data_IF_217656561704
#
_entry.id   IF_217656561704
#
_cell.length_a   1.000
_cell.length_b   1.000
_cell.length_c   1.000
_cell.angle_alpha   90.00
_cell.angle_beta   90.00
_cell.angle_gamma   90.00
#
_symmetry.space_group_name_H-M   'P 1'
#
loop_
_entity.id
_entity.type
_entity.pdbx_description
1 polymer ?
#
# COMPACT_ATOMS: atom_id res chain seq x y z
N UNK A 1 23.47 -17.12 -2.89
CA UNK A 1 22.49 -15.91 -2.54
C UNK A 1 21.79 -15.65 -3.76
N UNK A 2 20.50 -15.93 -3.38
CA UNK A 2 19.23 -16.03 -4.20
C UNK A 2 18.06 -15.58 -3.20
N UNK A 3 17.25 -14.83 -3.81
CA UNK A 3 16.76 -14.54 -5.29
C UNK A 3 16.32 -12.94 -5.50
N UNK A 4 16.06 -12.68 -6.68
CA UNK A 4 15.70 -11.09 -7.55
C UNK A 4 14.28 -11.86 -7.49
N UNK A 5 13.52 -10.40 -7.13
CA UNK A 5 12.06 -10.54 -6.99
C UNK A 5 11.70 -9.69 -7.37
N UNK A 6 11.70 -9.38 -8.77
CA UNK A 6 11.16 -8.34 -9.41
C UNK A 6 9.85 -8.81 -9.94
N UNK A 7 8.86 -8.78 -9.02
CA UNK A 7 7.50 -8.97 -9.73
C UNK A 7 6.92 -7.14 -10.00
N UNK A 8 6.83 -7.31 -11.08
CA UNK A 8 6.19 -5.81 -11.95
C UNK A 8 4.74 -5.23 -11.43
N UNK A 9 4.21 -5.72 -10.44
CA UNK A 9 2.99 -4.88 -10.04
C UNK A 9 3.12 -3.79 -9.30
N UNK A 10 2.58 -2.44 -9.67
CA UNK A 10 3.05 -1.59 -8.99
C UNK A 10 2.75 -1.35 -7.62
N UNK A 11 3.87 -2.04 -6.92
CA UNK A 11 3.85 -2.15 -5.51
C UNK A 11 3.76 -0.77 -4.46
N UNK A 12 2.74 -0.99 -3.76
CA UNK A 12 2.75 0.29 -2.59
C UNK A 12 3.60 0.48 -1.96
N UNK A 13 4.93 -0.26 -1.69
CA UNK A 13 5.84 0.34 -1.64
C UNK A 13 6.97 1.46 -2.52
N UNK A 14 6.85 0.91 -3.62
CA UNK A 14 7.50 2.55 -4.60
C UNK A 14 6.36 3.56 -4.75
N UNK A 15 4.80 3.03 -4.63
CA UNK A 15 3.99 4.33 -4.76
C UNK A 15 4.05 5.21 -3.57
N UNK A 16 4.21 4.63 -2.51
CA UNK A 16 4.37 5.33 -0.85
C UNK A 16 5.63 6.50 -1.25
N UNK A 17 7.07 5.24 -1.96
CA UNK A 17 8.12 6.19 -2.30
C UNK A 17 7.86 7.64 -3.08
N UNK A 18 7.51 7.53 -3.97
CA UNK A 18 7.19 8.35 -5.40
C UNK A 18 6.84 9.65 -4.63
N UNK A 19 5.39 9.50 -4.17
CA UNK A 19 4.16 10.15 -3.09
C UNK A 19 5.26 10.46 -2.21
N UNK A 20 6.71 10.51 -1.84
CA UNK A 20 7.39 10.89 -0.68
C UNK A 20 6.92 10.40 0.54
N UNK A 21 6.12 9.84 0.91
CA UNK A 21 5.51 9.36 2.23
C UNK A 21 6.67 8.30 2.98
N UNK A 22 7.12 8.08 1.95
CA UNK A 22 8.43 7.22 2.68
C UNK A 22 9.79 7.03 2.00
N UNK A 23 10.59 7.42 2.39
CA UNK A 23 12.29 7.37 2.11
C UNK A 23 12.78 5.88 1.34
N UNK A 24 13.30 5.68 -0.12
CA UNK A 24 14.23 4.29 -0.35
C UNK A 24 14.65 3.80 0.60
N UNK A 25 14.98 4.28 1.57
CA UNK A 25 15.86 3.44 2.60
C UNK A 25 14.90 2.71 3.62
N UNK A 26 13.58 3.56 3.84
CA UNK A 26 13.08 2.88 4.92
C UNK A 26 12.47 1.79 4.03
N UNK A 27 11.88 1.77 2.87
CA UNK A 27 11.15 0.94 2.06
C UNK A 27 12.39 -0.24 1.66
N UNK A 28 13.64 0.02 1.91
CA UNK A 28 14.73 -0.95 1.77
C UNK A 28 14.70 -1.93 2.86
N UNK A 29 14.29 -1.17 4.24
CA UNK A 29 14.06 -1.84 5.73
C UNK A 29 12.91 -2.44 5.52
N UNK A 30 12.09 -1.91 5.22
CA UNK A 30 10.79 -2.75 4.93
C UNK A 30 10.92 -3.83 3.97
N UNK A 31 11.05 -3.95 3.12
CA UNK A 31 11.87 -4.84 2.07
C UNK A 31 12.65 -6.20 3.29
N UNK A 32 13.63 -5.55 3.14
CA UNK A 32 14.53 -6.79 4.27
C UNK A 32 13.44 -7.56 5.07
N UNK A 33 13.02 -6.29 6.36
CA UNK A 33 11.93 -7.18 7.03
C UNK A 33 10.86 -8.31 6.29
N UNK A 34 10.49 -7.62 5.42
CA UNK A 34 9.05 -8.69 4.50
C UNK A 34 10.20 -9.48 3.72
N UNK A 35 11.30 -10.06 3.46
CA UNK A 35 12.15 -11.40 3.73
C UNK A 35 11.96 -12.14 4.37
N UNK A 36 12.77 -12.16 5.58
CA UNK A 36 12.30 -12.74 6.66
C UNK A 36 10.97 -13.25 7.28
N UNK A 37 10.00 -12.17 7.15
CA UNK A 37 8.37 -12.52 7.04
C UNK A 37 7.36 -12.64 5.94
N UNK A 38 7.36 -13.27 4.51
CA UNK A 38 6.73 -12.89 3.78
C UNK A 38 5.51 -13.04 3.73
N UNK A 39 5.10 -13.50 4.59
CA UNK A 39 3.47 -13.08 4.92
C UNK A 39 2.87 -11.71 5.32
N UNK A 40 4.17 -10.71 5.80
CA UNK A 40 3.85 -9.74 6.05
C UNK A 40 3.56 -9.04 4.91
N UNK A 41 2.97 -7.77 4.58
CA UNK A 41 2.94 -6.45 3.73
C UNK A 41 3.60 -5.65 4.23
N UNK A 42 4.23 -4.52 3.17
CA UNK A 42 5.00 -3.90 3.44
C UNK A 42 4.33 -2.88 4.30
N UNK A 43 3.02 -2.20 3.57
CA UNK A 43 2.68 -1.02 4.92
C UNK A 43 2.42 -1.17 6.10
N UNK A 44 1.85 -2.40 6.38
CA UNK A 44 1.95 -2.92 7.88
C UNK A 44 3.12 -2.81 8.74
N UNK A 45 4.60 -3.42 7.61
CA UNK A 45 5.70 -3.26 8.38
C UNK A 45 6.28 -1.70 8.85
N UNK A 46 6.16 -1.08 7.65
CA UNK A 46 5.87 0.41 7.72
C UNK A 46 5.03 1.05 9.37
N UNK A 47 4.11 0.17 9.04
CA UNK A 47 3.22 1.07 10.16
C UNK A 47 3.63 0.36 11.51
N UNK A 48 3.79 -0.59 11.60
CA UNK A 48 4.45 -1.56 12.82
C UNK A 48 5.92 -0.87 13.30
N UNK A 49 6.80 -0.52 12.14
CA UNK A 49 7.93 0.09 12.53
C UNK A 49 7.78 1.49 12.62
N UNK A 50 6.91 2.31 12.96
CA UNK A 50 6.18 3.81 12.80
C UNK A 50 7.00 4.46 11.50
N UNK A 51 7.29 3.81 10.35
CA UNK A 51 7.50 4.96 9.72
C UNK A 51 6.37 5.51 9.16
N UNK A 52 5.26 4.70 9.33
CA UNK A 52 3.64 5.31 8.90
C UNK A 52 2.90 5.46 10.13
N UNK A 53 1.83 6.00 10.40
CA UNK A 53 0.84 5.91 10.70
C UNK A 53 -0.07 5.40 10.14
N UNK A 54 -1.23 4.46 10.71
CA UNK A 54 -2.50 3.78 10.45
C UNK A 54 -3.23 4.74 9.11
N UNK A 55 -3.28 6.22 9.41
CA UNK A 55 -3.79 7.11 8.78
C UNK A 55 -3.25 7.30 7.66
N UNK A 56 -1.80 7.27 7.81
CA UNK A 56 -1.07 7.96 6.29
C UNK A 56 -1.17 6.44 5.54
N UNK A 57 -1.20 5.08 6.13
CA UNK A 57 -1.63 4.24 4.87
C UNK A 57 -2.85 4.11 4.30
N UNK A 58 -3.99 4.51 5.44
CA UNK A 58 -4.83 4.29 4.77
C UNK A 58 -5.23 5.49 3.35
N UNK A 59 -4.92 6.99 3.88
CA UNK A 59 -4.70 7.90 2.95
C UNK A 59 -4.13 8.03 1.26
N UNK A 60 -2.63 7.12 1.82
CA UNK A 60 -1.70 6.28 0.21
C UNK A 60 -2.64 4.98 -0.54
N UNK A 61 -3.19 4.37 0.27
CA UNK A 61 -4.21 3.65 -0.26
C UNK A 61 -5.28 3.94 -1.39
N UNK A 62 -6.10 5.08 -0.83
CA UNK A 62 -7.40 6.24 -1.19
C UNK A 62 -6.67 6.33 -2.87
N UNK A 63 -4.94 7.09 -2.38
CA UNK A 63 -4.59 7.60 -3.23
C UNK A 63 -4.14 6.70 -4.37
N UNK A 64 -3.62 5.64 -4.16
CA UNK A 64 -3.17 4.37 -5.30
C UNK A 64 -4.11 4.09 -5.60
N UNK A 65 -5.24 4.04 -5.02
CA UNK A 65 -6.90 3.92 -5.69
C UNK A 65 -7.26 4.53 -6.87
N UNK A 66 -7.02 5.54 -6.62
CA UNK A 66 -7.46 7.17 -7.51
C UNK A 66 -6.49 6.82 -8.70
N UNK A 67 -5.18 7.00 -8.39
CA UNK A 67 -4.48 7.01 -9.48
C UNK A 67 -4.29 5.79 -10.43
N UNK A 68 -4.48 4.55 -9.74
CA UNK A 68 -3.92 3.38 -10.60
C UNK A 68 -5.07 2.80 -11.17
N UNK A 69 -6.55 2.87 -10.37
CA UNK A 69 -7.63 2.64 -10.49
C UNK A 69 -8.11 1.06 -10.22
N UNK A 70 -6.66 0.13 -9.85
CA UNK A 70 -6.47 -1.24 -9.48
C UNK A 70 -6.91 -1.11 -7.77
N UNK A 71 -7.08 -2.08 -6.97
CA UNK A 71 -7.59 -2.66 -5.79
C UNK A 71 -5.58 -3.05 -5.51
N UNK A 72 -5.25 -1.89 -4.14
CA UNK A 72 -4.05 -2.85 -4.01
C UNK A 72 -3.68 -4.02 -3.31
N UNK A 73 -2.88 -5.31 -3.43
CA UNK A 73 -3.18 -6.75 -3.26
C UNK A 73 -3.44 -6.91 -1.94
N UNK A 74 -3.94 -7.37 -1.20
CA UNK A 74 -4.55 -7.88 -0.08
C UNK A 74 -5.06 -6.71 0.89
N UNK A 75 -5.72 -5.62 0.23
CA UNK A 75 -6.35 -4.64 1.29
C UNK A 75 -7.26 -5.37 2.40
N UNK A 76 -7.90 -6.36 1.73
CA UNK A 76 -8.19 -7.05 2.56
C UNK A 76 -7.76 -7.52 4.46
N UNK A 77 -7.08 -8.06 3.91
CA UNK A 77 -5.69 -8.33 5.24
C UNK A 77 -6.00 -7.70 6.15
N UNK A 78 -6.01 -5.85 6.09
CA UNK A 78 -5.61 -4.86 6.85
C UNK A 78 -6.89 -3.62 7.36
N UNK A 79 -8.02 -3.85 6.30
CA UNK A 79 -9.27 -2.99 6.14
C UNK A 79 -10.65 -4.12 6.92
N UNK A 80 -11.15 -3.40 7.54
CA UNK A 80 -12.63 -4.35 7.27
C UNK A 80 -13.39 -4.07 6.31
N UNK A 81 -14.31 -4.88 6.01
CA UNK A 81 -15.58 -4.52 5.03
C UNK A 81 -15.94 -2.77 4.69
N UNK A 82 -16.42 -2.58 5.90
CA UNK A 82 -16.69 -0.79 6.18
C UNK A 82 -15.84 -0.22 5.69
N UNK A 83 -14.50 -0.24 5.46
CA UNK A 83 -12.78 0.69 5.38
C UNK A 83 -13.29 0.63 3.68
N UNK A 84 -13.08 -0.49 3.42
CA UNK A 84 -13.07 -1.20 2.00
C UNK A 84 -14.30 -0.73 1.15
N UNK A 85 -15.08 -0.39 1.19
CA UNK A 85 -16.64 0.14 1.18
C UNK A 85 -16.55 1.79 1.40
N UNK A 86 -16.10 1.96 1.90
CA UNK A 86 -15.87 3.65 2.09
C UNK A 86 -14.95 4.20 0.94
N UNK A 87 -13.44 3.14 1.11
CA UNK A 87 -12.59 3.77 -0.50
C UNK A 87 -13.07 3.48 -2.05
N UNK A 88 -14.24 2.45 -1.76
CA UNK A 88 -14.60 2.26 -3.11
C UNK A 88 -15.83 3.81 -3.70
N UNK A 89 -16.72 3.41 -2.43
CA UNK A 89 -17.81 4.34 -2.71
C UNK A 89 -17.15 5.95 -2.99
N UNK A 90 -15.93 6.31 -2.44
CA UNK A 90 -15.25 7.35 -2.81
C UNK A 90 -14.77 7.57 -4.58
N UNK A 91 -14.89 6.26 -5.25
CA UNK A 91 -14.36 6.50 -6.55
C UNK A 91 -15.74 6.14 -7.31
N UNK A 92 -16.71 5.24 -6.60
CA UNK A 92 -17.95 5.03 -7.32
C UNK A 92 -18.85 6.62 -8.08
N UNK A 93 -18.18 7.66 -7.07
CA UNK A 93 -19.32 8.42 -7.07
C UNK A 93 -18.79 9.41 -8.01
N UNK A 94 -17.62 9.26 -8.75
CA UNK A 94 -17.28 10.28 -9.88
C UNK A 94 -17.20 9.42 -11.04
N UNK A 95 -17.88 8.27 -11.31
CA UNK A 95 -18.09 7.66 -12.31
C UNK A 95 -19.79 7.77 -12.71
N UNK A 96 -20.51 8.15 -11.84
CA UNK A 96 -21.62 8.76 -12.24
C UNK A 96 -22.05 10.19 -12.79
N UNK A 97 -20.99 10.38 -13.04
CA UNK A 97 -21.37 12.02 -14.06
C UNK A 97 -20.58 11.60 -15.92
N UNK A 98 -21.11 10.99 -16.78
CA UNK A 98 -21.25 11.29 -17.88
C UNK A 98 -22.46 10.66 -18.48
#
# INVERSE_FOLDING_TARGET
METNGQHKDVRVGEFLMENGLISRGQLDEALALQKDNPERLIGEILVTTGVLTKEDLIMAMEMFLMVTGNKPTHVDEWLDQEEIDMLLAKIGSKNAGK
#
